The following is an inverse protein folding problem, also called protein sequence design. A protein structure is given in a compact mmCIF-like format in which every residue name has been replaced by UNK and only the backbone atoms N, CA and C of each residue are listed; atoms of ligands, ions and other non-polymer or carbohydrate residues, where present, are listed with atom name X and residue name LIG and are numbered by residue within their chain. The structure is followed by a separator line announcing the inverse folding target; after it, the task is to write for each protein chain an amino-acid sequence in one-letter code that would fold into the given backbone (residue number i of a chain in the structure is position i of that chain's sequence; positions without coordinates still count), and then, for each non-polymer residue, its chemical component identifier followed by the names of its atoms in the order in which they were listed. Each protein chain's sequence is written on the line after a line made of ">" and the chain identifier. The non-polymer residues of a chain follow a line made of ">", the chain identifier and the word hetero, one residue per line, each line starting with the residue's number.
data_IF_006244004367
#
_entry.id   IF_006244004367
#
_cell.length_a   1.000
_cell.length_b   1.000
_cell.length_c   1.000
_cell.angle_alpha   90.00
_cell.angle_beta   90.00
_cell.angle_gamma   90.00
#
_symmetry.space_group_name_H-M   'P 1'
#
loop_
_entity.id
_entity.type
_entity.pdbx_description
1 polymer ?
#
# COMPACT_ATOMS: atom_id res chain seq x y z
N UNK A 1 -2.03 9.95 7.43
CA UNK A 1 -3.08 9.41 7.87
C UNK A 1 -3.46 8.10 7.05
N UNK A 2 -2.72 8.28 6.16
CA UNK A 2 -3.75 7.59 4.77
C UNK A 2 -4.95 7.75 4.49
N UNK A 3 -5.71 7.11 4.16
CA UNK A 3 -7.04 7.11 3.43
C UNK A 3 -8.02 7.61 4.14
N UNK A 4 -8.18 7.60 6.02
CA UNK A 4 -8.93 7.55 6.98
C UNK A 4 -10.13 8.35 6.67
N UNK A 5 -10.94 7.93 6.85
CA UNK A 5 -12.36 8.68 7.10
C UNK A 5 -13.22 9.25 7.81
N UNK A 6 -14.45 9.44 8.14
CA UNK A 6 -14.69 10.36 7.72
C UNK A 6 -14.68 11.28 6.81
N UNK A 7 -13.62 11.94 7.62
CA UNK A 7 -13.17 13.15 6.78
C UNK A 7 -11.95 13.35 5.75
N UNK A 8 -11.81 12.56 5.36
CA UNK A 8 -11.33 12.50 3.64
C UNK A 8 -10.46 13.86 3.77
N UNK A 9 -11.59 14.84 2.98
CA UNK A 9 -11.14 16.29 2.79
C UNK A 9 -9.57 17.12 3.47
N UNK A 10 -9.58 15.95 4.71
CA UNK A 10 -8.49 16.12 5.99
C UNK A 10 -6.88 15.46 5.61
N UNK A 11 -7.46 14.52 4.57
CA UNK A 11 -6.23 13.65 4.24
C UNK A 11 -5.34 14.78 3.37
N UNK A 12 -5.18 15.68 2.62
CA UNK A 12 -4.42 16.09 1.61
C UNK A 12 -4.48 17.91 1.72
N UNK A 13 -3.57 18.71 1.61
CA UNK A 13 -3.42 19.75 1.41
C UNK A 13 -3.90 20.31 -0.06
N UNK A 14 -4.80 22.05 -0.01
CA UNK A 14 -5.75 22.06 -1.15
C UNK A 14 -4.53 22.04 -3.13
N UNK A 15 -3.02 21.87 -2.96
CA UNK A 15 -2.70 21.59 -3.75
C UNK A 15 -3.35 19.90 -4.58
N UNK A 16 -3.31 19.09 -3.59
CA UNK A 16 -3.95 17.87 -3.72
C UNK A 16 -5.05 17.85 -4.43
N UNK A 17 -6.04 18.82 -4.48
CA UNK A 17 -7.47 19.17 -4.24
C UNK A 17 -7.69 18.98 -5.89
N UNK A 18 -7.66 17.78 -7.01
CA UNK A 18 -7.80 17.41 -8.12
C UNK A 18 -8.54 17.29 -8.48
N UNK A 19 -9.38 16.16 -8.26
CA UNK A 19 -10.75 15.59 -8.55
C UNK A 19 -11.99 16.46 -7.63
N UNK A 20 -12.85 17.05 -8.59
CA UNK A 20 -13.65 17.71 -7.56
C UNK A 20 -15.52 17.55 -8.90
N UNK A 21 -16.52 17.93 -8.14
CA UNK A 21 -16.90 18.87 -6.57
C UNK A 21 -15.78 17.34 -5.74
N UNK A 22 -15.40 17.52 -4.26
CA UNK A 22 -15.05 16.94 -3.31
C UNK A 22 -15.70 17.20 -2.15
N UNK A 23 -16.01 15.97 -1.70
CA UNK A 23 -17.24 16.03 -0.36
C UNK A 23 -16.16 16.83 0.51
N UNK A 24 -16.45 17.53 1.46
CA UNK A 24 -15.99 18.76 2.65
C UNK A 24 -16.60 18.40 3.69
N UNK A 25 -17.86 17.67 4.30
CA UNK A 25 -18.68 17.05 5.43
C UNK A 25 -18.21 15.88 5.79
N UNK A 26 -17.71 15.43 7.07
CA UNK A 26 -17.52 14.08 7.59
C UNK A 26 -18.40 13.60 7.95
N UNK A 27 -19.59 13.73 7.60
CA UNK A 27 -21.59 13.15 7.52
C UNK A 27 -21.45 12.62 6.04
N UNK A 28 -20.88 11.61 5.32
CA UNK A 28 -20.88 11.23 4.39
C UNK A 28 -22.09 11.17 3.73
N UNK A 29 -23.33 10.53 4.25
CA UNK A 29 -24.82 10.73 3.56
C UNK A 29 -25.23 11.82 3.05
N UNK A 30 -24.50 12.97 3.23
CA UNK A 30 -25.13 14.52 3.39
C UNK A 30 -24.37 14.68 1.54
N UNK A 31 -23.39 13.75 1.10
CA UNK A 31 -22.51 14.20 -0.09
C UNK A 31 -23.05 13.71 -1.12
N UNK A 32 -22.84 13.66 -2.29
CA UNK A 32 -22.97 12.70 -3.34
C UNK A 32 -22.04 11.71 -3.29
N UNK A 33 -22.15 10.13 -3.66
CA UNK A 33 -21.09 9.64 -3.97
C UNK A 33 -19.72 10.07 -4.72
N UNK A 34 -19.81 10.44 -5.78
CA UNK A 34 -19.06 10.91 -6.65
C UNK A 34 -18.06 12.10 -5.92
N UNK A 35 -18.96 12.77 -5.39
CA UNK A 35 -18.21 13.49 -4.58
C UNK A 35 -17.60 13.03 -3.58
N UNK A 36 -17.45 12.15 -2.53
CA UNK A 36 -16.92 11.17 -1.49
C UNK A 36 -15.75 10.48 -2.53
N UNK A 37 -15.62 9.83 -3.32
CA UNK A 37 -15.09 9.29 -3.74
C UNK A 37 -14.09 10.28 -4.86
N UNK A 38 -14.38 11.17 -5.18
CA UNK A 38 -13.50 12.36 -5.68
C UNK A 38 -12.25 12.58 -4.05
N UNK A 39 -12.80 12.98 -2.91
CA UNK A 39 -12.33 13.04 -1.94
C UNK A 39 -11.18 12.07 -1.48
N UNK A 40 -11.86 10.69 -1.84
CA UNK A 40 -10.81 9.82 -1.70
C UNK A 40 -9.59 9.78 -2.09
N UNK A 41 -9.95 9.64 -3.45
CA UNK A 41 -8.81 9.83 -4.79
C UNK A 41 -7.79 11.35 -4.87
N UNK A 42 -8.78 12.26 -4.06
CA UNK A 42 -7.58 13.28 -4.01
C UNK A 42 -6.24 12.41 -2.35
N UNK A 43 -7.11 12.01 -1.60
CA UNK A 43 -6.58 11.73 -0.48
C UNK A 43 -5.49 10.29 -1.24
N UNK A 44 -5.38 9.77 -2.13
CA UNK A 44 -4.82 8.26 -2.83
C UNK A 44 -3.61 9.49 -3.05
N UNK A 45 -4.01 10.20 -4.17
CA UNK A 45 -2.94 11.00 -4.53
C UNK A 45 -2.20 11.88 -3.29
N UNK A 46 -2.41 11.82 -2.26
CA UNK A 46 -1.79 12.37 -1.34
C UNK A 46 -0.69 11.36 -0.51
N UNK A 47 -0.84 10.73 -0.62
CA UNK A 47 -0.02 9.64 -0.29
C UNK A 47 0.28 8.73 -0.84
N UNK A 48 0.28 8.99 -2.25
CA UNK A 48 1.20 8.37 -3.63
C UNK A 48 2.56 9.29 -3.54
N UNK A 49 2.11 10.89 -3.22
CA UNK A 49 2.88 11.88 -2.70
C UNK A 49 4.39 11.45 -1.67
N UNK A 50 3.44 10.67 -0.98
CA UNK A 50 4.19 11.03 0.50
C UNK A 50 4.99 9.34 0.49
N UNK A 51 4.57 8.12 -0.44
CA UNK A 51 5.56 7.32 -0.65
C UNK A 51 6.86 7.60 -1.80
N UNK A 52 6.08 8.11 -2.65
CA UNK A 52 7.24 8.85 -3.91
C UNK A 52 8.46 9.79 -3.09
N UNK A 53 7.64 10.52 -2.09
CA UNK A 53 8.84 11.68 -1.29
C UNK A 53 9.66 10.72 -0.35
N UNK A 54 9.21 9.64 0.43
CA UNK A 54 10.37 8.15 1.12
C UNK A 54 11.23 7.70 -0.05
N UNK A 55 10.23 7.29 -1.63
CA UNK A 55 11.50 6.83 -2.50
C UNK A 55 12.83 7.59 -2.62
N UNK A 56 12.39 8.92 -2.99
CA UNK A 56 13.29 10.07 -3.56
C UNK A 56 14.91 10.36 -2.34
N UNK A 57 14.16 10.45 -0.73
CA UNK A 57 14.74 10.32 0.23
C UNK A 57 15.51 9.24 0.24
N UNK A 58 15.34 7.72 0.14
CA UNK A 58 16.20 6.76 0.30
C UNK A 58 16.94 6.31 -0.61
N UNK A 59 16.76 7.22 -2.09
CA UNK A 59 17.91 6.96 -3.10
C UNK A 59 18.83 8.09 -2.80
N UNK A 60 18.60 9.35 -2.40
CA UNK A 60 19.67 10.03 -1.78
C UNK A 60 20.75 9.87 -0.96
N UNK A 61 20.52 8.43 -0.21
CA UNK A 61 20.93 7.58 0.95
C UNK A 61 21.78 6.87 -0.02
N UNK A 62 22.66 7.07 -0.99
CA UNK A 62 22.87 6.21 -2.09
C UNK A 62 24.54 5.27 -1.63
N UNK A 63 24.72 5.54 -0.40
CA UNK A 63 25.32 4.88 0.66
C UNK A 63 25.29 3.65 1.01
N UNK A 64 23.98 3.56 1.20
CA UNK A 64 22.86 2.34 1.35
C UNK A 64 22.06 1.34 0.31
N UNK A 65 21.67 0.30 0.90
CA UNK A 65 21.53 -0.66 0.42
C UNK A 65 20.15 -0.31 1.27
N UNK A 66 19.13 0.26 0.55
CA UNK A 66 18.01 0.39 0.93
C UNK A 66 16.85 -0.04 0.56
N UNK A 67 15.00 -0.60 0.66
CA UNK A 67 14.07 -1.07 0.68
C UNK A 67 13.24 -0.36 0.96
N UNK A 68 11.78 0.01 0.47
CA UNK A 68 10.55 0.60 1.03
C UNK A 68 9.96 -0.49 0.69
N UNK A 69 9.01 -0.82 1.61
CA UNK A 69 7.52 -1.66 1.51
C UNK A 69 6.52 -0.28 1.88
N UNK A 70 5.51 -0.62 1.37
CA UNK A 70 4.75 0.09 1.23
C UNK A 70 2.88 -0.84 1.15
N UNK A 71 2.22 -0.93 2.48
CA UNK A 71 1.02 -1.86 2.55
C UNK A 71 0.01 -1.22 2.88
N UNK A 72 -1.23 -0.94 2.59
CA UNK A 72 -2.60 -0.64 3.45
C UNK A 72 -2.97 -1.51 4.50
N UNK A 73 -3.09 -0.78 5.26
CA UNK A 73 -4.03 -1.98 6.51
C UNK A 73 -5.09 -2.76 6.18
N UNK A 74 -6.28 -2.39 5.26
CA UNK A 74 -7.47 -2.26 5.30
C UNK A 74 -7.77 -1.74 3.63
N UNK A 75 -8.38 -2.17 3.21
CA UNK A 75 -9.49 -0.87 1.91
C UNK A 75 -10.49 -0.22 2.89
N UNK A 76 -11.35 0.63 1.86
CA UNK A 76 -12.80 1.54 2.24
C UNK A 76 -13.82 1.10 1.51
N UNK A 77 -15.15 1.20 2.08
CA UNK A 77 -16.64 1.16 1.21
C UNK A 77 -17.03 2.90 1.07
N UNK A 78 -17.53 3.23 -0.10
CA UNK A 78 -18.12 4.88 0.17
C UNK A 78 -19.29 4.81 -0.66
N UNK A 79 -19.89 3.96 -0.42
CA UNK A 79 -20.97 4.12 -0.33
C UNK A 79 -21.95 3.17 -1.58
N UNK A 80 -20.93 2.36 -1.73
CA UNK A 80 -21.57 1.14 -2.66
C UNK A 80 -22.76 0.39 -1.59
N UNK A 81 -23.60 -0.05 -2.28
CA UNK A 81 -25.73 -0.64 -1.45
C UNK A 81 -25.46 0.03 -0.40
N UNK A 82 -25.01 1.32 -0.01
CA UNK A 82 -25.13 2.22 1.05
C UNK A 82 -24.24 2.02 2.48
N UNK A 83 -23.09 1.40 2.19
CA UNK A 83 -21.97 0.71 3.00
C UNK A 83 -21.15 1.78 3.14
N UNK A 84 -20.55 2.28 3.67
CA UNK A 84 -19.61 3.23 4.48
C UNK A 84 -18.70 2.98 4.91
N UNK A 85 -17.61 3.26 5.44
CA UNK A 85 -15.83 3.36 5.55
C UNK A 85 -15.29 1.59 5.89
N UNK A 86 -15.42 1.18 6.98
CA UNK A 86 -14.71 -0.09 6.74
C UNK A 86 -14.95 -0.68 8.17
N UNK A 87 -14.41 -1.99 8.42
CA UNK A 87 -14.89 -2.64 9.75
C UNK A 87 -15.89 -3.79 9.72
N UNK A 88 -16.36 -4.02 8.23
CA UNK A 88 -17.19 -5.15 7.98
C UNK A 88 -16.46 -6.76 8.29
N UNK A 89 -17.78 -7.75 9.09
CA UNK A 89 -17.13 -8.69 9.41
C UNK A 89 -16.28 -9.44 7.88
N UNK A 90 -14.95 -9.99 8.11
CA UNK A 90 -14.09 -10.65 7.25
C UNK A 90 -14.63 -11.04 6.37
N UNK A 91 -15.24 -12.48 6.62
CA UNK A 91 -16.47 -13.29 6.07
C UNK A 91 -17.45 -12.46 5.03
N UNK A 92 -18.06 -11.91 5.30
CA UNK A 92 -18.49 -10.78 4.44
C UNK A 92 -18.24 -9.42 3.69
N UNK A 93 -17.53 -9.15 4.33
CA UNK A 93 -16.45 -8.01 3.82
C UNK A 93 -16.23 -7.88 2.15
N UNK A 94 -16.84 -6.76 1.43
CA UNK A 94 -16.73 -6.95 0.26
C UNK A 94 -15.38 -6.08 -0.18
N UNK A 95 -14.44 -6.93 -1.71
CA UNK A 95 -13.39 -6.70 -1.57
C UNK A 95 -12.79 -5.47 -1.71
N UNK A 96 -13.90 -3.97 -1.76
CA UNK A 96 -13.05 -3.05 -1.28
C UNK A 96 -12.49 -2.83 -0.04
N UNK A 97 -12.83 -3.64 0.99
CA UNK A 97 -12.47 -3.57 2.05
C UNK A 97 -11.29 -4.10 2.28
N UNK A 98 -11.02 -5.77 1.29
CA UNK A 98 -10.12 -6.85 1.62
C UNK A 98 -9.11 -6.46 1.02
N UNK A 99 -9.48 -6.16 -0.28
CA UNK A 99 -7.75 -6.11 -1.55
C UNK A 99 -7.62 -4.90 -1.42
N UNK A 100 -5.83 -4.50 -0.73
CA UNK A 100 -5.51 -3.41 -0.52
C UNK A 100 -4.15 -3.20 -1.48
N UNK A 101 -3.61 -1.82 -1.77
CA UNK A 101 -2.11 -1.69 -2.23
C UNK A 101 -1.27 -2.36 -1.68
N UNK A 102 -0.72 -2.85 -2.41
CA UNK A 102 1.17 -2.94 -1.41
C UNK A 102 1.85 -2.63 -2.95
N UNK A 103 2.99 -1.85 -2.22
CA UNK A 103 4.41 -1.94 -3.37
C UNK A 103 5.89 -1.68 -2.62
N UNK A 104 6.52 -2.47 -3.73
CA UNK A 104 7.71 -2.77 -3.05
C UNK A 104 8.93 -1.54 -4.12
N UNK A 105 9.99 -1.21 -4.03
CA UNK A 105 10.79 -0.21 -4.16
C UNK A 105 12.38 -0.82 -3.55
N UNK A 106 13.16 -0.66 -4.50
CA UNK A 106 14.45 -1.12 -4.16
C UNK A 106 15.63 0.05 -4.80
N UNK A 107 16.88 0.21 -4.25
CA UNK A 107 17.55 1.14 -4.37
C UNK A 107 18.24 0.13 -5.70
N UNK A 108 19.35 1.04 -5.74
CA UNK A 108 20.19 0.09 -7.27
C UNK A 108 20.72 -0.93 -6.57
N UNK A 109 21.60 -0.87 -5.49
CA UNK A 109 22.45 -1.68 -4.79
C UNK A 109 22.10 -3.10 -4.23
N UNK A 110 20.73 -2.79 -4.11
CA UNK A 110 19.75 -3.67 -3.01
C UNK A 110 19.42 -5.35 -3.89
N UNK A 111 19.05 -5.30 -4.97
CA UNK A 111 19.33 -6.47 -5.72
C UNK A 111 20.69 -6.87 -5.79
N UNK A 112 21.57 -6.35 -5.97
CA UNK A 112 23.10 -7.22 -5.84
C UNK A 112 23.53 -7.60 -4.42
N UNK A 113 23.46 -6.57 -3.77
CA UNK A 113 23.55 -7.02 -1.93
C UNK A 113 22.87 -8.36 -1.29
N UNK A 114 21.57 -8.28 -1.95
CA UNK A 114 20.49 -9.31 -1.23
C UNK A 114 20.22 -10.34 -2.42
N UNK A 115 20.90 -10.85 -3.34
CA UNK A 115 20.81 -11.89 -4.47
C UNK A 115 19.43 -11.37 -5.25
N UNK A 116 18.62 -10.87 -4.97
CA UNK A 116 17.12 -10.36 -5.35
C UNK A 116 17.28 -10.12 -7.68
N UNK A 117 16.39 -10.83 -7.73
CA UNK A 117 16.33 -10.73 -9.01
C UNK A 117 15.15 -10.05 -9.65
N UNK A 118 15.44 -8.72 -9.93
CA UNK A 118 14.36 -7.35 -10.45
C UNK A 118 13.37 -7.81 -11.27
N UNK A 119 13.41 -8.72 -12.56
CA UNK A 119 12.63 -9.11 -13.57
C UNK A 119 11.82 -10.27 -12.86
N UNK A 120 12.40 -11.55 -11.82
CA UNK A 120 11.10 -12.06 -11.23
C UNK A 120 10.50 -11.35 -9.99
N UNK A 121 11.15 -10.40 -9.39
CA UNK A 121 10.07 -10.22 -8.12
C UNK A 121 8.70 -8.91 -8.95
N UNK A 122 9.33 -8.73 -10.09
CA UNK A 122 8.39 -7.67 -10.92
C UNK A 122 7.34 -8.44 -11.76
N UNK A 123 7.24 -9.84 -11.78
CA UNK A 123 6.54 -10.74 -12.26
C UNK A 123 5.28 -11.43 -11.13
N UNK A 124 6.14 -11.36 -9.63
CA UNK A 124 5.54 -11.88 -9.19
C UNK A 124 4.22 -10.36 -8.00
N UNK A 125 4.51 -9.38 -8.16
CA UNK A 125 3.42 -8.46 -8.46
C UNK A 125 2.46 -8.21 -8.86
N UNK A 126 2.35 -9.28 -9.78
CA UNK A 126 1.40 -9.45 -10.33
C UNK A 126 0.23 -10.58 -9.85
N UNK A 127 0.99 -11.51 -8.84
CA UNK A 127 0.40 -12.56 -8.51
C UNK A 127 -0.62 -12.25 -7.21
N UNK A 128 -1.58 -13.12 -6.61
CA UNK A 128 -2.55 -12.98 -5.34
C UNK A 128 -1.25 -13.10 -4.06
N UNK A 129 -1.38 -11.95 -3.76
CA UNK A 129 -0.52 -11.84 -1.90
C UNK A 129 -1.75 -11.45 -0.79
N UNK A 130 -1.25 -11.57 0.53
CA UNK A 130 -1.90 -11.25 1.67
C UNK A 130 -1.20 -10.92 2.30
N UNK A 131 -1.25 -9.85 3.55
CA UNK A 131 -0.49 -9.58 4.67
C UNK A 131 0.48 -10.69 5.64
N UNK A 132 0.22 -12.34 5.10
CA UNK A 132 0.29 -13.36 5.72
C UNK A 132 1.42 -13.38 5.30
N UNK A 133 2.13 -12.80 3.69
CA UNK A 133 3.41 -13.02 3.49
C UNK A 133 4.38 -12.02 3.97
N UNK A 134 4.08 -11.08 4.37
CA UNK A 134 4.95 -9.98 4.80
C UNK A 134 5.85 -10.42 6.03
N UNK A 135 5.50 -11.27 7.04
CA UNK A 135 6.21 -11.41 7.85
C UNK A 135 7.26 -12.14 7.08
N UNK A 136 6.95 -13.13 6.69
CA UNK A 136 8.28 -13.72 5.84
C UNK A 136 9.02 -13.72 4.83
N UNK A 137 8.41 -12.46 3.96
CA UNK A 137 9.09 -11.44 3.19
C UNK A 137 10.46 -10.80 3.84
N UNK A 138 9.81 -10.06 4.53
CA UNK A 138 10.75 -9.39 5.49
C UNK A 138 12.31 -10.16 5.91
N UNK A 139 11.40 -11.48 6.59
CA UNK A 139 12.94 -11.78 7.65
C UNK A 139 13.87 -12.53 5.87
N UNK A 140 13.41 -12.59 4.82
CA UNK A 140 13.70 -13.34 3.84
C UNK A 140 14.41 -12.38 3.18
N UNK A 141 14.40 -11.00 2.76
CA UNK A 141 14.96 -9.82 2.45
C UNK A 141 16.09 -9.15 3.14
N UNK A 142 15.75 -9.25 4.71
CA UNK A 142 16.83 -9.11 5.66
C UNK A 142 17.83 -10.36 6.12
N UNK A 143 17.68 -11.60 5.36
CA UNK A 143 18.56 -12.83 5.31
C UNK A 143 18.19 -13.17 6.94
N UNK A 144 17.49 -12.86 7.60
CA UNK A 144 17.72 -13.30 9.12
C UNK A 144 17.50 -15.03 9.23
N UNK A 145 18.08 -15.81 10.16
CA UNK A 145 17.88 -17.06 10.51
C UNK A 145 17.01 -16.90 11.75
N UNK A 146 15.80 -17.55 11.65
CA UNK A 146 15.09 -18.30 12.23
C UNK A 146 14.11 -19.30 12.18
N UNK A 147 13.92 -19.89 13.12
CA UNK A 147 12.64 -21.13 13.06
C UNK A 147 10.92 -20.62 12.76
N UNK A 148 10.89 -19.27 12.65
CA UNK A 148 9.69 -18.88 12.45
C UNK A 148 9.50 -18.71 11.26
N UNK A 149 10.82 -18.58 10.43
CA UNK A 149 10.42 -18.00 8.74
C UNK A 149 10.25 -19.71 8.10
N UNK A 150 9.19 -19.34 7.06
CA UNK A 150 8.58 -20.11 6.22
C UNK A 150 8.89 -19.56 4.89
N UNK A 151 9.52 -20.47 4.05
CA UNK A 151 9.88 -20.11 2.62
C UNK A 151 8.59 -20.00 1.58
N UNK A 152 7.89 -20.66 1.83
CA UNK A 152 6.61 -20.30 1.33
C UNK A 152 5.90 -19.70 1.39
N UNK A 153 5.76 -18.90 1.83
CA UNK A 153 5.29 -17.58 2.40
C UNK A 153 5.75 -16.31 2.24
N UNK A 154 7.45 -16.49 1.91
CA UNK A 154 8.34 -15.56 1.62
C UNK A 154 7.86 -15.71 -0.39
N UNK A 155 6.95 -14.46 -0.47
CA UNK A 155 7.31 -14.40 -2.02
C UNK A 155 8.32 -14.05 -2.74
N UNK A 156 9.27 -12.82 -1.92
CA UNK A 156 10.87 -13.30 -2.67
C UNK A 156 11.63 -14.15 -2.57
N UNK A 157 11.65 -15.21 -2.00
CA UNK A 157 12.26 -16.36 -2.38
C UNK A 157 12.80 -17.16 -2.99
N UNK A 158 11.29 -17.25 -4.28
CA UNK A 158 11.90 -18.05 -5.59
C UNK A 158 12.52 -17.05 -6.76
N UNK A 159 12.39 -16.14 -6.10
CA UNK A 159 13.17 -14.93 -6.91
C UNK A 159 14.59 -14.60 -6.61
N UNK A 160 15.19 -15.05 -5.50
CA UNK A 160 16.64 -14.83 -4.63
C UNK A 160 17.88 -16.37 -5.28
N UNK A 161 18.66 -15.45 -5.80
CA UNK A 161 20.09 -16.75 -6.32
C UNK A 161 20.27 -17.25 -4.83
N UNK A 162 20.98 -18.33 -5.46
CA UNK A 162 21.96 -19.25 -4.33
C UNK A 162 22.91 -18.03 -3.70
#
# INVERSE_FOLDING_TARGET
>A
MGNHGPAYFKRYPDAFKHFTPACEDPDLPKCSNESIVNAYDNAIRYTDHVVASLVRTLRDHAAHDSALLYVSDHGESLGEKGLFLHGVPYKIAPDVQTKVPMVMWFSAGFPASFALDGGCIGKVAATPLSHDHVFHTLLGLLDVKTSAYVREMDFSAGCRKP
#
